data_IF_605692801569
#
_entry.id   IF_605692801569
#
_cell.length_a   1.000
_cell.length_b   1.000
_cell.length_c   1.000
_cell.angle_alpha   90.00
_cell.angle_beta   90.00
_cell.angle_gamma   90.00
#
_symmetry.space_group_name_H-M   'P 1'
#
loop_
_entity.id
_entity.type
_entity.pdbx_description
1 polymer ?
#
# COMPACT_ATOMS: atom_id res chain seq x y z
N UNK A 1 6.20 3.37 -26.69
CA UNK A 1 7.07 4.63 -25.96
C UNK A 1 7.07 3.98 -24.28
N UNK A 2 8.54 3.76 -24.37
CA UNK A 2 9.35 3.43 -22.92
C UNK A 2 8.71 4.57 -21.74
N UNK A 3 7.76 3.58 -20.88
CA UNK A 3 7.24 4.91 -20.10
C UNK A 3 8.23 5.32 -18.93
N UNK A 4 8.21 6.83 -18.64
CA UNK A 4 9.80 6.73 -17.82
C UNK A 4 9.61 6.39 -16.60
N UNK A 5 10.88 6.00 -16.18
CA UNK A 5 11.00 5.27 -14.72
C UNK A 5 11.85 6.56 -13.92
N UNK A 6 11.43 6.12 -12.44
CA UNK A 6 12.19 7.30 -12.27
C UNK A 6 13.18 6.17 -11.25
N UNK A 7 14.61 6.59 -10.83
CA UNK A 7 15.29 5.98 -9.39
C UNK A 7 15.39 6.63 -8.49
N UNK A 8 14.72 6.54 -7.07
CA UNK A 8 16.09 7.34 -6.46
C UNK A 8 16.21 6.57 -5.61
N UNK A 9 17.78 6.59 -4.87
CA UNK A 9 18.96 5.93 -4.12
C UNK A 9 18.31 5.47 -2.60
N UNK A 10 17.31 6.67 -2.22
CA UNK A 10 16.66 6.59 -1.29
C UNK A 10 15.82 5.56 -0.98
N UNK A 11 14.98 4.91 -1.67
CA UNK A 11 14.13 4.01 -2.64
C UNK A 11 15.07 2.50 -1.95
N UNK A 12 16.31 2.60 -3.14
CA UNK A 12 16.85 1.36 -3.24
C UNK A 12 17.45 1.00 -1.85
N UNK A 13 18.31 1.83 -1.25
CA UNK A 13 18.60 1.46 0.18
C UNK A 13 17.53 1.60 1.45
N UNK A 14 16.33 1.84 1.32
CA UNK A 14 15.13 1.53 2.36
C UNK A 14 14.53 0.19 1.89
N UNK A 15 14.54 -0.35 0.54
CA UNK A 15 13.64 -1.36 0.83
C UNK A 15 13.92 -3.07 0.87
N UNK A 16 15.18 -3.05 1.58
CA UNK A 16 15.25 -4.53 2.12
C UNK A 16 14.96 -4.44 3.84
N UNK A 17 15.71 -3.02 4.03
CA UNK A 17 14.54 -2.99 6.18
C UNK A 17 13.41 -3.06 6.05
N UNK A 18 12.54 -2.56 5.03
CA UNK A 18 11.09 -2.32 4.90
C UNK A 18 10.93 -3.89 5.05
N UNK A 19 11.09 -4.67 3.71
CA UNK A 19 10.93 -6.08 3.57
C UNK A 19 11.14 -6.57 4.77
N UNK A 20 11.93 -6.52 5.57
CA UNK A 20 11.87 -6.96 6.56
C UNK A 20 10.94 -7.18 7.73
N UNK A 21 10.55 -5.82 7.92
CA UNK A 21 9.23 -5.60 8.83
C UNK A 21 8.09 -6.02 8.14
N UNK A 22 7.84 -6.09 7.10
CA UNK A 22 6.59 -6.70 6.24
C UNK A 22 6.85 -8.57 6.47
N UNK A 23 8.28 -9.06 6.31
CA UNK A 23 8.21 -10.42 6.73
C UNK A 23 7.62 -10.80 7.55
N UNK A 24 8.21 -10.28 8.93
CA UNK A 24 7.90 -10.24 10.06
C UNK A 24 6.05 -10.14 10.32
N UNK A 25 5.41 -8.63 10.31
CA UNK A 25 4.53 -8.46 10.57
C UNK A 25 3.48 -9.37 9.39
N UNK A 26 3.75 -9.38 8.55
CA UNK A 26 2.35 -10.41 7.89
C UNK A 26 1.82 -11.55 8.52
N UNK A 27 3.49 -12.50 8.40
CA UNK A 27 2.92 -13.96 8.98
C UNK A 27 2.21 -13.78 10.28
N UNK A 28 2.90 -12.63 11.01
CA UNK A 28 2.17 -12.45 12.94
C UNK A 28 0.84 -12.18 12.76
N UNK A 29 0.61 -11.53 11.76
CA UNK A 29 -1.03 -10.86 11.89
C UNK A 29 -2.08 -11.72 11.41
N UNK A 30 -1.35 -12.01 9.99
CA UNK A 30 -2.65 -13.04 9.01
C UNK A 30 -2.17 -14.71 9.08
N UNK A 31 -1.05 -14.97 9.71
CA UNK A 31 -0.68 -16.25 9.47
C UNK A 31 0.02 -17.10 8.41
N UNK A 32 1.10 -18.24 8.79
CA UNK A 32 1.81 -18.33 8.00
C UNK A 32 0.75 -19.53 6.32
N UNK A 33 0.36 -18.96 5.20
CA UNK A 33 0.03 -18.95 4.00
C UNK A 33 -1.24 -18.06 4.45
N UNK A 34 -0.80 -16.97 4.57
CA UNK A 34 -2.33 -16.15 4.59
C UNK A 34 -3.40 -16.06 3.46
N UNK A 35 -4.66 -15.48 3.39
CA UNK A 35 -5.41 -15.60 2.34
C UNK A 35 -5.02 -14.70 1.35
N UNK A 36 -5.93 -14.14 0.57
CA UNK A 36 -5.52 -12.66 -0.73
C UNK A 36 -5.54 -11.99 0.18
N UNK A 37 -4.71 -11.18 0.21
CA UNK A 37 -4.75 -9.72 1.49
C UNK A 37 -4.58 -8.50 -0.06
N UNK A 38 -5.10 -7.37 0.80
CA UNK A 38 -5.03 -6.43 -0.30
C UNK A 38 -4.05 -5.05 0.67
N UNK A 39 -3.38 -4.50 -0.10
CA UNK A 39 -2.69 -3.29 0.45
C UNK A 39 -2.75 -2.77 0.01
N UNK A 40 -3.10 -1.09 -0.01
CA UNK A 40 -2.78 -0.08 -0.02
C UNK A 40 -1.26 0.82 0.37
N UNK A 41 -0.33 1.30 -0.61
CA UNK A 41 0.76 2.16 -0.31
C UNK A 41 0.41 3.94 -0.34
N UNK A 42 -0.21 4.64 0.33
CA UNK A 42 0.38 5.59 0.02
C UNK A 42 1.48 6.21 0.14
N UNK A 43 1.74 7.71 -1.29
CA UNK A 43 2.88 8.07 -1.33
C UNK A 43 3.49 7.12 -1.69
N UNK A 44 3.38 6.28 -2.44
CA UNK A 44 4.82 5.50 -3.53
C UNK A 44 5.71 6.34 -4.23
N UNK A 45 5.58 7.20 -4.18
CA UNK A 45 7.12 8.20 -5.10
C UNK A 45 7.74 6.90 -6.24
N UNK A 46 8.98 6.75 -6.15
CA UNK A 46 9.12 6.39 -7.99
C UNK A 46 8.65 5.05 -8.07
N UNK A 47 7.63 4.27 -7.53
CA UNK A 47 7.11 3.37 -7.43
C UNK A 47 8.26 1.88 -7.49
N UNK A 48 9.54 2.02 -6.88
CA UNK A 48 10.20 0.48 -6.37
C UNK A 48 10.31 0.03 -5.79
N UNK A 49 9.45 0.05 -4.56
CA UNK A 49 8.85 -0.31 -3.67
C UNK A 49 7.85 -1.10 -3.65
N UNK A 50 6.17 -0.75 -4.25
CA UNK A 50 4.98 -1.25 -4.35
C UNK A 50 5.97 -2.26 -5.38
N UNK A 51 6.89 -2.47 -6.60
CA UNK A 51 6.61 -3.50 -7.57
C UNK A 51 7.97 -4.66 -6.97
N UNK A 52 8.58 -4.13 -5.98
CA UNK A 52 9.68 -4.94 -4.79
C UNK A 52 9.23 -6.04 -4.23
N UNK A 53 7.94 -5.35 -3.25
CA UNK A 53 7.25 -5.71 -2.28
C UNK A 53 6.09 -7.03 -3.12
N UNK A 54 5.69 -6.69 -4.15
CA UNK A 54 4.70 -7.48 -5.35
C UNK A 54 5.41 -8.21 -5.46
N UNK A 55 6.72 -8.70 -5.72
CA UNK A 55 7.81 -9.69 -6.01
C UNK A 55 7.55 -10.69 -4.89
N UNK A 56 7.40 -10.20 -3.71
CA UNK A 56 7.75 -11.10 -2.93
C UNK A 56 6.36 -11.59 -2.13
N UNK A 57 5.43 -10.99 -1.94
CA UNK A 57 4.35 -10.97 -1.73
C UNK A 57 2.76 -11.45 -2.78
N UNK A 58 3.34 -12.32 -3.57
CA UNK A 58 2.18 -12.91 -5.01
C UNK A 58 0.69 -12.89 -3.69
N UNK A 59 0.70 -13.10 -2.78
CA UNK A 59 -0.96 -13.47 -2.00
C UNK A 59 -2.08 -11.85 -2.12
N UNK A 60 -0.49 -10.71 -2.14
CA UNK A 60 -1.02 -9.65 -1.73
C UNK A 60 -1.68 -8.54 -3.23
N UNK A 61 -2.15 -8.21 -2.69
CA UNK A 61 -3.45 -7.15 -4.57
C UNK A 61 -2.60 -5.44 -3.88
N UNK A 62 -1.47 -4.95 -4.72
CA UNK A 62 -0.87 -3.87 -4.17
C UNK A 62 -1.92 -2.81 -5.76
N UNK A 63 -2.53 -1.61 -4.30
CA UNK A 63 -2.58 -0.53 -4.64
C UNK A 63 -1.89 0.61 -4.37
N UNK A 64 -0.60 0.75 -5.37
CA UNK A 64 -0.07 2.03 -5.46
C UNK A 64 -0.50 3.85 -5.66
N UNK A 65 -0.02 4.37 -4.99
CA UNK A 65 -1.33 5.87 -4.77
C UNK A 65 0.17 7.04 -4.62
N UNK A 66 -0.23 7.85 -5.41
CA UNK A 66 0.17 9.20 -5.24
C UNK A 66 -0.29 10.09 -5.72
N UNK A 67 0.35 11.51 -5.48
CA UNK A 67 -0.17 12.74 -5.60
C UNK A 67 0.39 13.18 -7.05
N UNK A 68 1.49 13.23 -7.23
CA UNK A 68 2.33 13.87 -8.32
C UNK A 68 2.44 12.95 -9.37
N UNK A 69 2.01 13.51 -10.25
CA UNK A 69 1.53 12.77 -11.90
C UNK A 69 3.18 12.29 -12.28
N UNK A 70 4.41 12.87 -11.91
CA UNK A 70 5.11 12.31 -12.46
C UNK A 70 5.27 10.90 -11.76
N UNK A 71 5.41 10.75 -10.68
CA UNK A 71 5.25 9.59 -9.70
C UNK A 71 4.51 8.54 -10.07
N UNK A 72 3.09 9.15 -10.35
CA UNK A 72 1.97 7.76 -11.04
C UNK A 72 2.54 7.23 -12.21
N UNK A 73 3.19 8.37 -13.37
CA UNK A 73 3.85 8.01 -14.67
C UNK A 73 5.10 6.90 -13.95
N UNK A 74 5.93 7.06 -13.21
CA UNK A 74 6.91 6.46 -12.79
C UNK A 74 6.69 5.30 -12.39
N UNK A 75 5.50 4.59 -11.42
CA UNK A 75 5.24 3.87 -10.90
C UNK A 75 4.58 2.64 -11.99
N UNK A 76 3.54 3.15 -13.41
CA UNK A 76 2.96 2.27 -14.23
C UNK A 76 4.57 1.86 -14.75
N UNK A 77 5.31 2.80 -15.22
CA UNK A 77 6.42 2.20 -15.57
C UNK A 77 7.65 0.85 -15.38
N UNK A 78 7.36 1.00 -13.84
CA UNK A 78 8.20 0.06 -12.97
C UNK A 78 6.97 -1.29 -13.32
N UNK A 79 5.26 -0.77 -13.09
CA UNK A 79 4.48 -2.20 -13.22
C UNK A 79 4.71 -3.05 -14.53
N UNK A 80 4.86 -2.15 -15.75
CA UNK A 80 5.24 -2.80 -17.25
C UNK A 80 5.92 -3.17 -17.50
N UNK A 81 7.16 -3.12 -16.89
CA UNK A 81 8.43 -3.78 -16.80
C UNK A 81 8.15 -5.11 -16.38
N UNK A 82 8.17 -5.21 -15.14
CA UNK A 82 8.07 -6.08 -14.22
C UNK A 82 7.60 -7.04 -14.31
N UNK A 83 6.13 -6.63 -14.88
CA UNK A 83 4.58 -8.15 -15.93
C UNK A 83 4.34 -8.34 -14.57
N UNK A 84 3.76 -7.73 -13.70
CA UNK A 84 3.12 -8.28 -12.36
C UNK A 84 2.04 -7.94 -12.37
N UNK A 85 1.26 -9.35 -12.02
CA UNK A 85 -0.04 -9.19 -12.31
C UNK A 85 -0.93 -8.81 -10.71
N UNK A 86 -0.37 -8.96 -9.94
CA UNK A 86 -0.32 -8.68 -8.62
C UNK A 86 0.16 -6.69 -7.87
N UNK A 87 -0.15 -5.77 -9.01
CA UNK A 87 -0.31 -4.72 -8.83
C UNK A 87 -1.26 -4.22 -9.65
N UNK A 88 -2.40 -3.07 -8.75
CA UNK A 88 -2.82 -2.78 -9.83
C UNK A 88 -2.11 -1.26 -10.54
N UNK A 89 -3.25 -0.58 -11.25
CA UNK A 89 -2.82 0.34 -11.69
C UNK A 89 -2.88 1.79 -10.52
N UNK A 90 -1.63 2.79 -10.54
CA UNK A 90 -1.95 3.58 -9.66
C UNK A 90 -2.59 4.76 -9.29
N UNK A 91 -3.24 4.99 -7.83
CA UNK A 91 -4.12 5.87 -7.98
C UNK A 91 -3.73 7.63 -7.44
N UNK A 92 -4.31 8.28 -8.22
CA UNK A 92 -3.86 10.01 -7.75
C UNK A 92 -4.63 10.40 -6.25
N UNK A 93 -4.08 10.21 -5.25
CA UNK A 93 -4.76 10.38 -4.44
C UNK A 93 -3.57 11.84 -3.09
N UNK A 94 -4.31 13.04 -3.30
CA UNK A 94 -4.24 14.17 -2.07
C UNK A 94 -4.95 13.70 -0.89
N UNK A 95 -3.64 13.57 0.18
CA UNK A 95 -3.75 13.46 1.35
C UNK A 95 -3.89 14.64 1.95
N UNK A 96 -3.48 15.96 1.31
CA UNK A 96 -3.52 17.60 1.92
C UNK A 96 -4.76 17.89 1.86
N UNK A 97 -6.12 17.70 0.56
CA UNK A 97 -7.18 18.34 0.55
C UNK A 97 -8.17 18.06 1.67
N UNK A 98 -8.90 19.04 2.08
CA UNK A 98 -10.15 18.67 3.15
C UNK A 98 -11.54 18.47 2.04
N UNK A 99 -11.14 18.62 0.63
CA UNK A 99 -12.27 19.17 0.15
C UNK A 99 -13.14 17.51 0.07
N UNK A 100 -12.62 16.15 0.18
CA UNK A 100 -13.22 15.35 0.00
C UNK A 100 -13.10 14.66 1.43
N UNK A 101 -14.44 14.47 2.55
CA UNK A 101 -14.34 14.29 3.32
C UNK A 101 -14.57 12.79 3.58
N UNK A 102 -14.16 11.92 2.37
CA UNK A 102 -13.71 10.27 2.56
C UNK A 102 -12.48 10.61 1.91
N UNK A 103 -11.24 11.42 1.75
CA UNK A 103 -10.19 11.06 1.61
C UNK A 103 -9.53 12.05 2.37
N UNK A 104 -9.71 13.10 3.13
CA UNK A 104 -9.11 13.93 4.26
C UNK A 104 -8.89 13.61 5.63
N UNK A 105 -8.57 12.27 5.48
CA UNK A 105 -8.48 11.18 6.96
C UNK A 105 -7.23 11.79 7.17
N UNK A 106 -6.84 12.33 8.69
CA UNK A 106 -5.81 13.24 8.99
C UNK A 106 -5.16 12.46 10.24
N UNK A 107 -5.74 11.58 10.69
CA UNK A 107 -5.55 11.18 11.92
C UNK A 107 -6.06 9.21 11.62
N UNK A 108 -5.38 8.54 12.81
CA UNK A 108 -5.70 7.02 12.44
C UNK A 108 -7.20 6.78 13.09
N UNK A 109 -7.20 8.36 13.60
CA UNK A 109 -8.82 7.93 14.12
C UNK A 109 -10.33 8.05 13.31
N UNK A 110 -9.95 8.74 12.44
CA UNK A 110 -10.65 9.02 11.21
C UNK A 110 -10.99 8.29 10.19
N UNK A 111 -9.65 7.35 9.88
CA UNK A 111 -9.33 6.02 9.06
C UNK A 111 -10.19 4.87 9.89
N UNK A 112 -9.92 4.99 11.25
CA UNK A 112 -10.62 3.82 11.96
C UNK A 112 -12.63 3.92 11.77
N UNK A 113 -13.07 5.29 12.08
CA UNK A 113 -14.04 6.00 11.71
C UNK A 113 -14.93 4.99 10.39
N UNK A 114 -14.00 5.39 9.32
CA UNK A 114 -13.84 5.13 7.85
C UNK A 114 -14.18 3.45 7.71
N UNK A 115 -13.06 3.20 8.21
CA UNK A 115 -13.47 1.72 8.52
C UNK A 115 -13.98 1.14 9.28
N UNK A 116 -14.88 1.20 10.03
CA UNK A 116 -15.82 0.87 10.48
C UNK A 116 -17.18 0.68 9.58
N UNK A 117 -17.60 1.77 8.70
CA UNK A 117 -18.70 1.94 8.07
C UNK A 117 -18.61 0.54 6.99
N UNK A 118 -17.02 0.71 6.63
CA UNK A 118 -16.64 -0.52 5.61
C UNK A 118 -16.35 -1.97 5.97
N UNK A 119 -16.68 -2.15 7.04
CA UNK A 119 -16.98 -3.73 8.22
C UNK A 119 -15.22 -4.34 8.29
N UNK A 120 -14.73 -2.82 8.87
CA UNK A 120 -12.85 -3.12 9.42
C UNK A 120 -12.78 -2.24 10.68
N UNK A 121 -12.19 -3.25 11.08
CA UNK A 121 -11.48 -2.67 12.09
C UNK A 121 -10.03 -2.39 12.39
N UNK A 122 -9.73 -1.40 13.51
CA UNK A 122 -8.33 -1.12 13.31
C UNK A 122 -7.62 -2.51 13.96
N UNK A 123 -6.34 -3.02 13.63
CA UNK A 123 -5.83 -3.81 14.72
C UNK A 123 -4.49 -4.07 15.07
N UNK A 124 -3.71 -3.07 14.77
CA UNK A 124 -2.35 -3.14 14.63
C UNK A 124 -1.82 -1.57 14.13
N UNK A 125 -0.70 -1.12 14.42
CA UNK A 125 0.08 -0.25 13.85
C UNK A 125 1.55 -0.68 14.07
N UNK A 126 2.47 -0.55 12.66
CA UNK A 126 3.85 -0.80 13.53
C UNK A 126 4.70 0.04 12.74
N UNK A 127 5.96 0.40 13.21
CA UNK A 127 6.53 1.59 13.45
C UNK A 127 7.37 1.00 11.45
N UNK A 128 7.80 1.50 10.72
CA UNK A 128 8.88 1.00 9.70
C UNK A 128 10.61 1.94 9.56
N UNK A 129 11.53 1.49 9.07
CA UNK A 129 12.42 2.52 9.12
C UNK A 129 12.20 3.71 8.07
N UNK A 130 13.02 4.41 7.81
CA UNK A 130 12.67 5.84 6.98
C UNK A 130 11.20 6.67 6.88
N UNK A 131 10.99 6.68 8.27
CA UNK A 131 9.53 7.34 8.01
C UNK A 131 8.27 6.61 8.27
N UNK A 132 8.65 5.46 7.26
CA UNK A 132 7.46 4.91 7.00
C UNK A 132 6.60 3.84 8.26
N UNK A 133 5.41 3.84 8.42
CA UNK A 133 4.25 2.88 9.11
C UNK A 133 3.64 1.85 8.21
N UNK A 134 3.28 0.90 8.72
CA UNK A 134 2.32 0.32 8.30
C UNK A 134 1.20 -0.37 9.39
N UNK A 135 0.09 0.17 8.96
CA UNK A 135 -1.20 -0.10 9.92
C UNK A 135 -2.05 -1.02 8.88
N UNK A 136 -2.86 -2.28 10.55
CA UNK A 136 -3.62 -3.88 9.69
C UNK A 136 -4.57 -3.37 10.49
N UNK A 137 -5.46 -3.72 9.30
CA UNK A 137 -7.35 -3.66 9.41
C UNK A 137 -7.76 -5.25 9.17
N UNK A 138 -8.52 -5.86 9.81
CA UNK A 138 -9.29 -6.77 10.15
C UNK A 138 -10.60 -6.64 9.41
N UNK A 139 -11.03 -7.11 8.52
CA UNK A 139 -12.43 -7.06 7.73
C UNK A 139 -12.97 -8.22 8.04
N UNK A 140 -14.38 -7.78 8.82
CA UNK A 140 -15.66 -8.79 9.37
C UNK A 140 -15.70 -9.57 8.36
N UNK A 141 -16.21 -10.74 7.87
CA UNK A 141 -17.41 -11.39 6.82
C UNK A 141 -17.93 -10.96 7.34
N UNK A 142 -18.98 -9.73 6.48
CA UNK A 142 -20.59 -9.24 6.38
C UNK A 142 -20.97 -11.08 5.67
N UNK A 143 -21.63 -11.41 6.70
CA UNK A 143 -22.93 -12.09 6.30
C UNK A 143 -22.98 -11.75 5.26
N UNK A 144 -23.48 -11.78 3.42
CA UNK A 144 -24.04 -11.54 2.55
C UNK A 144 -25.43 -12.30 2.76
N UNK A 145 -26.28 -11.07 3.48
CA UNK A 145 -27.74 -11.07 3.69
C UNK A 145 -28.38 -11.51 1.98
N UNK A 146 -28.30 -13.22 1.90
CA UNK A 146 -29.15 -13.62 0.52
C UNK A 146 -30.68 -12.79 0.86
#
# INVERSE_FOLDING_TARGET
MSQSKIVVEAAERNKEPILKVLEDVIPEKFGAGSPSLSALEISSGSGQHVVYFAEKFKNIMWQPSDIDEKYIESIKGFIADENLENVKSPLVIDITKKENEAWGLRDVDDLEKEAKKNGMTFDAMFNMPANNKILVWLKSEEKELA
#
